data_IF_577799669215
#
_entry.id   IF_577799669215
#
_cell.length_a   1.000
_cell.length_b   1.000
_cell.length_c   1.000
_cell.angle_alpha   90.00
_cell.angle_beta   90.00
_cell.angle_gamma   90.00
#
_symmetry.space_group_name_H-M   'P 1'
#
loop_
_entity.id
_entity.type
_entity.pdbx_description
1 polymer ?
#
# COMPACT_ATOMS: atom_id res chain seq x y z
N UNK A 1 17.93 2.12 -15.69
CA UNK A 1 16.27 2.04 -16.86
C UNK A 1 15.08 3.02 -15.40
N UNK A 2 14.55 3.83 -15.41
CA UNK A 2 13.85 4.71 -14.76
C UNK A 2 11.94 4.32 -14.92
N UNK A 3 11.95 3.00 -14.71
CA UNK A 3 10.54 2.93 -15.24
C UNK A 3 9.19 2.73 -13.68
N UNK A 4 9.57 3.80 -12.90
CA UNK A 4 8.87 4.45 -12.06
C UNK A 4 8.19 5.63 -12.25
N UNK A 5 8.37 6.43 -13.32
CA UNK A 5 7.84 7.81 -13.41
C UNK A 5 6.66 7.72 -14.43
N UNK A 6 6.31 6.65 -14.65
CA UNK A 6 5.10 7.18 -15.86
C UNK A 6 3.44 7.34 -14.81
N UNK A 7 2.77 8.42 -14.97
CA UNK A 7 2.04 8.66 -14.25
C UNK A 7 0.80 7.68 -14.42
N UNK A 8 -0.35 7.52 -14.06
CA UNK A 8 -0.97 6.65 -14.55
C UNK A 8 -2.60 7.43 -15.04
N UNK A 9 -2.72 7.19 -15.95
CA UNK A 9 -3.58 8.08 -16.87
C UNK A 9 -5.39 8.14 -16.21
N UNK A 10 -5.64 9.35 -16.04
CA UNK A 10 -6.72 9.37 -14.94
C UNK A 10 -8.19 8.60 -15.58
N UNK A 11 -8.11 8.33 -16.35
CA UNK A 11 -9.65 7.93 -16.78
C UNK A 11 -8.91 6.00 -16.79
N UNK A 12 -8.45 5.53 -16.70
CA UNK A 12 -7.72 4.11 -15.90
C UNK A 12 -8.09 4.36 -14.11
N UNK A 13 -7.74 5.26 -13.60
CA UNK A 13 -8.07 5.31 -12.32
C UNK A 13 -9.21 5.65 -11.44
N UNK A 14 -10.67 6.34 -12.80
CA UNK A 14 -11.80 6.15 -12.65
C UNK A 14 -12.64 5.06 -13.25
N UNK A 15 -11.78 4.24 -13.89
CA UNK A 15 -12.61 2.81 -14.17
C UNK A 15 -12.13 1.83 -13.29
N UNK A 16 -10.96 1.46 -12.54
CA UNK A 16 -10.55 0.95 -11.65
C UNK A 16 -11.67 1.18 -10.02
N UNK A 17 -11.48 2.64 -10.27
CA UNK A 17 -12.98 3.26 -8.98
C UNK A 17 -14.03 2.39 -9.21
N UNK A 18 -14.46 2.40 -10.74
CA UNK A 18 -15.89 2.01 -11.20
C UNK A 18 -15.85 0.51 -11.00
N UNK A 19 -14.36 -0.25 -10.25
CA UNK A 19 -14.54 -1.83 -10.38
C UNK A 19 -14.39 -2.80 -11.93
N UNK A 20 -12.96 -1.92 -12.88
CA UNK A 20 -12.95 -2.70 -13.84
C UNK A 20 -11.52 -3.27 -13.11
N UNK A 21 -11.27 -4.88 -13.43
CA UNK A 21 -10.47 -5.74 -12.98
C UNK A 21 -9.11 -5.38 -13.44
N UNK A 22 -9.19 -4.93 -15.04
CA UNK A 22 -8.06 -4.84 -15.74
C UNK A 22 -7.42 -3.59 -15.15
N UNK A 23 -8.16 -2.35 -14.74
CA UNK A 23 -7.79 -1.35 -14.71
C UNK A 23 -6.91 -1.50 -13.16
N UNK A 24 -7.95 -2.00 -12.43
CA UNK A 24 -7.25 -2.32 -10.83
C UNK A 24 -6.43 -2.93 -11.14
N UNK A 25 -5.72 -4.33 -11.65
CA UNK A 25 -4.66 -5.30 -12.09
C UNK A 25 -3.94 -4.36 -12.46
N UNK A 26 -3.93 -3.65 -13.17
CA UNK A 26 -2.80 -2.86 -13.76
C UNK A 26 -2.21 -1.94 -12.75
N UNK A 27 -3.04 -1.05 -12.18
CA UNK A 27 -2.29 -0.12 -10.81
C UNK A 27 -2.02 -1.14 -10.05
N UNK A 28 -1.97 -2.05 -9.53
CA UNK A 28 -1.73 -3.26 -8.42
C UNK A 28 -0.25 -3.65 -8.81
N UNK A 29 -0.57 -4.05 -10.00
CA UNK A 29 1.27 -4.29 -11.04
C UNK A 29 1.82 -3.51 -10.60
N UNK A 30 1.61 -2.08 -10.84
CA UNK A 30 2.79 -0.87 -11.05
C UNK A 30 2.74 -0.38 -9.77
N UNK A 31 2.48 -0.69 -8.81
CA UNK A 31 2.84 -0.21 -7.59
C UNK A 31 3.30 -1.40 -6.63
N UNK A 32 3.54 -2.53 -7.15
CA UNK A 32 4.29 -4.14 -6.75
C UNK A 32 5.34 -3.82 -5.96
N UNK A 33 6.25 -3.07 -6.75
CA UNK A 33 7.73 -2.55 -6.52
C UNK A 33 7.52 -1.85 -5.10
N UNK A 34 6.83 -0.59 -5.43
CA UNK A 34 7.19 0.44 -4.42
C UNK A 34 6.51 0.18 -2.72
N UNK A 35 5.50 -1.04 -2.81
CA UNK A 35 4.82 -1.98 -1.70
C UNK A 35 5.97 -2.85 -1.32
N UNK A 36 6.69 -3.33 -2.17
CA UNK A 36 7.49 -4.42 -1.91
C UNK A 36 9.03 -3.69 -1.13
N UNK A 37 9.30 -2.42 -1.75
CA UNK A 37 10.42 -1.54 -1.38
C UNK A 37 10.23 -0.72 -0.21
N UNK A 38 8.79 -0.67 0.56
CA UNK A 38 8.29 0.10 1.42
C UNK A 38 8.10 -0.59 2.78
N UNK A 39 7.98 -1.81 2.06
CA UNK A 39 7.90 -2.89 3.15
C UNK A 39 9.26 -3.13 3.78
N UNK A 40 10.23 -3.64 2.84
CA UNK A 40 11.40 -3.87 3.30
C UNK A 40 12.27 -2.83 4.18
N UNK A 41 11.91 -1.84 4.08
CA UNK A 41 12.64 -0.91 5.36
C UNK A 41 12.20 -0.99 6.68
N UNK A 42 11.17 -2.10 6.86
CA UNK A 42 10.06 -1.88 7.82
C UNK A 42 10.64 -3.47 8.49
N UNK A 43 11.57 -4.60 7.91
CA UNK A 43 11.60 -5.59 8.24
C UNK A 43 12.12 -5.68 9.57
N UNK A 44 12.00 -6.08 10.52
CA UNK A 44 12.81 -6.55 11.46
C UNK A 44 12.98 -7.88 11.51
N UNK A 45 14.02 -8.40 12.13
CA UNK A 45 14.42 -9.92 11.53
C UNK A 45 12.92 -11.05 12.98
N UNK A 46 11.77 -11.40 12.07
CA UNK A 46 10.63 -12.24 12.76
C UNK A 46 9.22 -11.08 12.45
N UNK A 47 9.13 -10.29 11.62
CA UNK A 47 7.79 -10.09 10.91
C UNK A 47 7.67 -10.30 9.74
N UNK A 48 6.37 -11.21 9.81
CA UNK A 48 6.06 -11.73 8.34
C UNK A 48 5.90 -11.29 7.37
N UNK A 49 7.04 -10.80 6.52
CA UNK A 49 7.03 -10.22 5.04
C UNK A 49 5.67 -10.04 4.65
N UNK A 50 5.37 -11.73 4.18
CA UNK A 50 4.31 -11.57 3.39
C UNK A 50 2.36 -10.22 4.27
N UNK A 51 2.90 -10.55 5.23
CA UNK A 51 1.41 -9.35 6.12
C UNK A 51 1.98 -8.24 5.49
N UNK A 52 3.13 -7.45 5.54
CA UNK A 52 3.53 -6.36 5.25
C UNK A 52 3.13 -6.25 3.85
N UNK A 53 3.18 -7.05 2.67
CA UNK A 53 3.54 -6.79 1.50
C UNK A 53 1.66 -6.78 1.20
N UNK A 54 0.94 -7.32 1.96
CA UNK A 54 -0.77 -7.46 2.07
C UNK A 54 -0.70 -6.30 2.91
N UNK A 55 -0.66 -5.76 3.60
CA UNK A 55 -0.90 -4.02 4.73
C UNK A 55 -0.63 -3.04 3.48
N UNK A 56 0.38 -3.32 2.65
CA UNK A 56 0.98 -2.24 1.76
C UNK A 56 -0.39 -2.49 0.83
N UNK A 57 -0.77 -3.33 0.05
CA UNK A 57 -1.39 -3.54 -0.76
C UNK A 57 -3.11 -3.35 -0.64
N UNK A 58 -3.56 -3.51 0.72
CA UNK A 58 -4.63 -2.36 1.63
C UNK A 58 -4.67 -1.16 1.66
N UNK A 59 -3.30 -0.56 2.06
CA UNK A 59 -2.71 0.50 1.51
C UNK A 59 -3.18 1.65 0.26
N UNK A 60 -2.72 0.71 -0.86
CA UNK A 60 -3.04 1.02 -1.99
C UNK A 60 -4.41 1.07 -2.71
N UNK A 61 -5.05 0.10 -2.54
CA UNK A 61 -6.59 -0.09 -3.23
C UNK A 61 -7.30 0.92 -2.08
N UNK A 62 -7.01 1.49 -0.88
CA UNK A 62 -7.40 2.28 0.23
C UNK A 62 -7.43 4.08 -0.22
N UNK A 63 -6.10 3.96 -1.03
CA UNK A 63 -5.93 5.24 -1.92
C UNK A 63 -6.61 5.42 -3.47
N UNK A 64 -7.04 4.27 -3.85
CA UNK A 64 -7.38 4.00 -5.17
C UNK A 64 -9.35 4.72 -5.11
N UNK A 65 -9.70 4.27 -3.48
CA UNK A 65 -10.77 4.45 -3.41
C UNK A 65 -11.06 5.59 -3.27
N UNK A 66 -10.06 6.49 -2.15
CA UNK A 66 -10.25 7.86 -1.66
C UNK A 66 -9.84 8.77 -2.30
N UNK A 67 -8.85 8.93 -3.67
CA UNK A 67 -8.24 9.65 -4.61
C UNK A 67 -9.01 10.66 -5.28
N UNK A 68 -8.74 11.95 -4.52
CA UNK A 68 -8.97 13.00 -5.32
C UNK A 68 -7.84 13.81 -6.16
N UNK A 69 -8.34 14.10 -7.26
CA UNK A 69 -7.36 14.33 -8.56
C UNK A 69 -7.16 16.23 -7.90
N UNK A 70 -8.04 16.92 -7.54
CA UNK A 70 -7.56 17.92 -7.41
C UNK A 70 -6.73 18.68 -5.69
N UNK A 71 -6.54 17.15 -5.25
CA UNK A 71 -5.65 17.35 -3.78
C UNK A 71 -4.53 16.88 -4.24
N UNK A 72 -4.03 16.19 -5.02
CA UNK A 72 -2.67 15.78 -5.40
C UNK A 72 -2.18 14.85 -6.62
N UNK A 73 -1.29 14.23 -7.00
CA UNK A 73 -1.41 13.62 -7.68
C UNK A 73 -1.34 11.95 -7.19
N UNK A 74 -2.16 10.82 -8.02
CA UNK A 74 -2.25 9.75 -7.58
C UNK A 74 -1.29 8.82 -6.80
N UNK A 75 0.14 8.98 -7.59
CA UNK A 75 1.32 8.74 -6.77
C UNK A 75 1.98 8.83 -5.98
N UNK A 76 2.17 10.62 -5.47
CA UNK A 76 2.53 10.77 -4.09
C UNK A 76 0.90 10.28 -3.00
N UNK A 77 -0.22 10.57 -3.26
CA UNK A 77 -1.22 10.21 -2.62
C UNK A 77 -1.35 8.35 -2.41
N UNK A 78 -0.95 7.68 -2.66
CA UNK A 78 -0.90 5.96 -2.52
C UNK A 78 0.53 5.96 -2.17
N UNK A 79 1.65 6.30 -2.30
CA UNK A 79 2.89 6.26 -1.56
C UNK A 79 1.94 6.39 0.00
N UNK A 80 2.28 7.57 0.14
CA UNK A 80 1.40 8.05 1.34
C UNK A 80 0.53 7.07 1.80
N UNK A 81 -0.68 6.40 1.64
CA UNK A 81 -1.42 5.83 2.19
C UNK A 81 -0.74 4.18 2.26
N UNK A 82 0.02 3.73 1.52
CA UNK A 82 1.09 2.31 1.92
C UNK A 82 1.89 2.66 3.08
N UNK A 83 2.07 3.48 3.35
CA UNK A 83 3.23 4.25 4.13
C UNK A 83 2.26 4.20 5.38
N UNK A 84 1.30 4.32 5.20
CA UNK A 84 0.62 4.77 6.96
C UNK A 84 0.16 3.22 7.03
N UNK A 85 -0.46 2.78 5.91
CA UNK A 85 -0.65 1.20 6.54
C UNK A 85 0.30 0.58 6.91
N UNK A 86 0.78 0.21 6.33
CA UNK A 86 2.55 -0.42 6.80
C UNK A 86 2.97 -0.10 8.29
N UNK A 87 2.98 1.36 8.54
CA UNK A 87 3.16 1.40 9.86
C UNK A 87 2.12 1.65 11.23
N UNK A 88 0.80 1.58 10.67
CA UNK A 88 -0.26 1.11 11.62
C UNK A 88 0.02 -0.20 11.44
N UNK A 89 0.07 -1.18 10.66
CA UNK A 89 -0.04 -2.44 10.76
C UNK A 89 1.45 -2.85 11.90
N UNK A 90 2.34 -2.42 11.51
CA UNK A 90 3.42 -2.98 12.75
C UNK A 90 3.13 -2.08 13.94
N UNK A 91 2.60 -1.36 13.92
CA UNK A 91 2.45 -0.55 15.48
C UNK A 91 1.02 -1.77 15.92
N UNK A 92 0.33 -2.04 15.09
CA UNK A 92 -0.65 -3.33 16.09
C UNK A 92 0.28 -4.85 16.24
N UNK A 93 0.74 -5.07 15.52
CA UNK A 93 1.65 -6.51 15.45
C UNK A 93 2.22 -6.30 16.82
N UNK A 94 3.48 -5.24 17.26
CA UNK A 94 4.15 -4.90 18.80
C UNK A 94 3.08 -4.82 19.59
N UNK A 95 1.93 -4.12 19.64
CA UNK A 95 1.00 -4.15 20.61
C UNK A 95 0.80 -5.54 20.73
N UNK A 96 0.26 -6.29 19.86
CA UNK A 96 -0.02 -7.90 19.84
C UNK A 96 0.69 -8.41 20.70
N UNK A 97 1.94 -8.55 20.55
CA UNK A 97 3.20 -9.16 20.79
C UNK A 97 3.06 -9.07 22.32
N UNK A 98 3.24 -7.58 22.80
CA UNK A 98 3.05 -6.62 24.31
C UNK A 98 1.86 -8.13 25.40
N UNK A 99 0.71 -7.91 24.89
CA UNK A 99 -0.48 -8.37 25.04
C UNK A 99 -0.28 -9.95 25.21
N UNK A 100 0.14 -10.71 24.22
CA UNK A 100 0.45 -12.37 24.43
C UNK A 100 1.49 -12.45 25.68
N UNK A 101 2.50 -11.43 26.17
CA UNK A 101 3.73 -11.53 27.03
C UNK A 101 2.90 -11.29 28.45
N UNK A 102 1.89 -10.53 28.84
CA UNK A 102 1.27 -10.20 30.11
C UNK A 102 -0.40 -10.93 30.01
N UNK A 103 -0.61 -11.63 29.27
CA UNK A 103 -1.62 -12.85 29.17
C UNK A 103 -1.45 -13.82 30.09
N UNK A 104 -2.08 -14.24 31.40
CA UNK A 104 -1.91 -15.66 31.75
C UNK A 104 -1.80 -16.59 31.51
#
# INVERSE_FOLDING_TARGET
>A
MNLEQENIPEELIEKAKNGDQEAITFIIERYQNVISMSASHYYMVGAEKQDLLQEGMLGLLKALKAYDKERSSFRTFAILCIRRQLISAIKASNTKKIWYFIMP
#
